data_IF_471841085365
#
_entry.id   IF_471841085365
#
_cell.length_a   1.000
_cell.length_b   1.000
_cell.length_c   1.000
_cell.angle_alpha   90.00
_cell.angle_beta   90.00
_cell.angle_gamma   90.00
#
_symmetry.space_group_name_H-M   'P 1'
#
loop_
_entity.id
_entity.type
_entity.pdbx_description
1 polymer ?
#
# COMPACT_ATOMS: atom_id res chain seq x y z
N UNK A 1 2.25 12.10 -2.67
CA UNK A 1 3.08 10.97 -3.14
C UNK A 1 3.65 11.00 -1.75
N UNK A 2 3.14 9.62 -1.13
CA UNK A 2 4.18 9.41 0.37
C UNK A 2 4.97 8.88 0.07
N UNK A 3 6.25 8.97 0.46
CA UNK A 3 7.02 8.24 1.03
C UNK A 3 7.23 7.47 2.28
N UNK A 4 7.56 6.19 2.90
CA UNK A 4 7.94 5.56 3.69
C UNK A 4 9.04 4.80 3.79
N UNK A 5 9.49 4.89 4.69
CA UNK A 5 10.56 3.60 4.73
C UNK A 5 9.69 2.77 6.29
N UNK A 6 9.63 1.32 6.13
CA UNK A 6 9.31 0.43 6.96
C UNK A 6 10.21 -0.53 6.96
N UNK A 7 10.94 -0.44 8.78
CA UNK A 7 11.86 -1.30 9.57
C UNK A 7 11.17 -2.61 9.67
N UNK A 8 12.13 -3.74 9.25
CA UNK A 8 10.84 -4.58 8.97
C UNK A 8 11.42 -5.28 10.44
N UNK A 9 10.98 -6.42 10.81
CA UNK A 9 10.99 -6.72 12.72
C UNK A 9 12.56 -7.54 13.22
N UNK A 10 13.54 -7.57 12.82
CA UNK A 10 14.77 -7.10 12.40
C UNK A 10 15.69 -5.96 13.49
N UNK A 11 15.01 -4.88 12.73
CA UNK A 11 15.30 -4.13 13.14
C UNK A 11 16.70 -3.27 12.01
N UNK A 12 16.87 -4.33 11.07
CA UNK A 12 17.77 -3.82 10.01
C UNK A 12 17.37 -3.68 8.85
N UNK A 13 16.37 -4.15 8.29
CA UNK A 13 15.96 -3.27 6.71
C UNK A 13 14.87 -2.57 6.66
N UNK A 14 15.54 -1.53 5.41
CA UNK A 14 14.24 -0.94 4.76
C UNK A 14 13.90 -0.90 3.76
N UNK A 15 12.42 -1.27 4.39
CA UNK A 15 11.34 -1.62 2.99
C UNK A 15 11.13 -0.40 2.33
N UNK A 16 11.29 -0.20 1.30
CA UNK A 16 11.27 1.35 0.34
C UNK A 16 9.77 1.36 0.04
N UNK A 17 8.65 1.58 0.30
CA UNK A 17 7.27 2.07 -0.04
C UNK A 17 7.44 3.69 -0.45
N UNK A 18 6.33 3.49 -1.99
CA UNK A 18 6.19 4.63 -2.10
C UNK A 18 4.32 4.76 -2.51
N UNK A 19 4.03 4.94 -1.77
CA UNK A 19 2.06 5.18 -1.65
C UNK A 19 1.98 6.72 -2.44
N UNK A 20 1.22 6.68 -3.46
CA UNK A 20 0.37 8.01 -4.33
C UNK A 20 -1.02 7.69 -3.92
N UNK A 21 -1.72 8.69 -3.54
CA UNK A 21 -2.76 8.62 -3.92
C UNK A 21 -3.86 9.49 -5.25
N UNK A 22 -4.95 9.37 -5.44
CA UNK A 22 -5.28 10.32 -6.89
C UNK A 22 -6.13 11.25 -6.43
N UNK A 23 -6.18 11.94 -6.90
CA UNK A 23 -6.94 13.27 -6.86
C UNK A 23 -8.57 13.07 -6.33
N UNK A 24 -8.84 11.95 -6.87
CA UNK A 24 -10.32 11.54 -6.19
C UNK A 24 -10.30 11.23 -4.70
N UNK A 25 -9.18 10.48 -4.52
CA UNK A 25 -9.36 9.76 -3.56
C UNK A 25 -9.04 10.82 -2.09
N UNK A 26 -8.12 12.29 -2.51
CA UNK A 26 -7.60 13.17 -1.94
C UNK A 26 -8.95 13.98 -1.23
N UNK A 27 -10.22 14.09 -2.82
CA UNK A 27 -11.27 15.29 -2.43
C UNK A 27 -12.10 13.90 -1.90
N UNK A 28 -12.71 13.14 -1.85
CA UNK A 28 -14.01 12.60 -1.20
C UNK A 28 -13.45 11.80 -0.19
N UNK A 29 -11.90 11.64 0.38
CA UNK A 29 -11.42 11.18 1.61
C UNK A 29 -10.40 12.60 2.72
N UNK A 30 -10.99 13.66 3.48
CA UNK A 30 -10.69 14.49 3.71
C UNK A 30 -9.76 14.12 4.88
N UNK A 31 -9.22 12.76 5.70
CA UNK A 31 -8.39 12.52 6.42
C UNK A 31 -7.47 12.25 5.38
N UNK A 32 -7.80 11.77 4.11
CA UNK A 32 -6.24 11.58 3.45
C UNK A 32 -5.46 12.62 2.81
N UNK A 33 -6.40 13.78 2.46
CA UNK A 33 -5.65 14.91 2.41
C UNK A 33 -4.89 15.62 3.63
N UNK A 34 -5.33 16.04 4.71
CA UNK A 34 -4.56 15.75 5.87
C UNK A 34 -3.36 14.81 6.44
N UNK A 35 -3.41 13.43 5.67
CA UNK A 35 -2.29 13.20 6.29
C UNK A 35 -0.96 13.48 5.17
N UNK A 36 -1.18 13.53 3.88
CA UNK A 36 -0.48 13.89 2.98
C UNK A 36 0.22 14.91 3.37
N UNK A 37 -0.29 15.95 4.27
CA UNK A 37 -0.02 17.47 4.35
C UNK A 37 1.35 17.26 5.46
N UNK A 38 0.99 16.29 6.61
CA UNK A 38 1.71 15.86 7.66
C UNK A 38 2.91 14.69 7.00
N UNK A 39 2.67 14.70 6.35
CA UNK A 39 3.60 13.05 5.39
C UNK A 39 5.03 14.00 5.36
N UNK A 40 6.00 14.09 6.08
CA UNK A 40 7.35 14.54 5.46
C UNK A 40 8.10 13.40 5.30
N UNK A 41 7.41 12.21 5.00
CA UNK A 41 8.20 11.08 4.77
C UNK A 41 8.80 10.82 6.05
N UNK A 42 8.87 11.21 7.56
CA UNK A 42 9.75 10.54 8.38
C UNK A 42 8.90 9.84 9.32
N UNK A 43 7.74 9.55 9.00
CA UNK A 43 6.59 8.88 10.25
C UNK A 43 6.15 7.62 9.26
N UNK A 44 5.89 6.46 9.90
CA UNK A 44 5.79 5.07 9.88
C UNK A 44 4.68 5.60 8.96
N UNK A 45 4.41 4.45 7.85
CA UNK A 45 3.14 4.71 6.89
C UNK A 45 1.69 3.81 7.54
N UNK A 46 0.74 4.49 8.07
CA UNK A 46 -0.40 3.77 8.26
C UNK A 46 -1.43 3.37 7.61
N UNK A 47 -1.07 2.53 6.64
CA UNK A 47 -1.73 2.57 5.26
C UNK A 47 -3.28 1.67 5.96
N UNK A 48 -2.87 0.94 6.91
CA UNK A 48 -4.26 0.43 7.25
C UNK A 48 -5.24 1.19 7.88
N UNK A 49 -5.03 2.38 8.16
CA UNK A 49 -5.69 3.96 8.40
C UNK A 49 -6.34 4.55 7.30
N UNK A 50 -4.85 4.06 6.71
CA UNK A 50 -5.79 4.78 5.02
C UNK A 50 -7.21 4.39 4.56
N UNK A 51 -6.35 2.83 4.63
CA UNK A 51 -7.91 2.33 3.58
C UNK A 51 -8.89 2.17 4.94
N UNK A 52 -8.80 2.35 5.78
CA UNK A 52 -9.91 2.40 6.68
C UNK A 52 -10.80 3.84 6.60
N UNK A 53 -10.30 4.98 6.63
CA UNK A 53 -10.84 6.49 6.14
C UNK A 53 -11.47 5.86 4.55
N UNK A 54 -11.03 5.19 3.54
CA UNK A 54 -11.27 5.15 2.50
C UNK A 54 -12.86 4.09 3.02
N UNK A 55 -12.88 3.19 3.47
CA UNK A 55 -13.98 2.46 4.08
C UNK A 55 -15.25 3.30 4.39
N UNK A 56 -14.93 4.24 5.56
CA UNK A 56 -15.68 5.07 6.42
C UNK A 56 -16.68 5.91 5.35
N UNK A 57 -15.47 6.49 3.97
CA UNK A 57 -16.11 7.47 3.42
C UNK A 57 -17.28 6.62 1.87
N UNK A 58 -17.41 5.24 2.73
CA UNK A 58 -18.32 4.68 1.51
C UNK A 58 -17.53 4.05 0.17
N UNK A 59 -16.33 4.10 0.03
CA UNK A 59 -15.27 3.44 -1.16
C UNK A 59 -15.21 2.17 -0.75
N UNK A 60 -15.58 0.92 -1.54
CA UNK A 60 -15.51 -0.40 -1.94
C UNK A 60 -14.18 -0.42 -2.72
N UNK A 61 -13.19 -1.18 -1.64
CA UNK A 61 -11.50 -1.11 -2.15
C UNK A 61 -11.60 -2.50 -2.76
N UNK A 62 -11.08 -2.32 -3.93
CA UNK A 62 -10.23 -3.56 -4.64
C UNK A 62 -8.81 -3.62 -4.68
N UNK A 63 -8.25 -4.71 -4.63
CA UNK A 63 -6.61 -4.61 -4.48
C UNK A 63 -6.05 -5.41 -5.36
N UNK A 64 -4.98 -5.01 -6.52
CA UNK A 64 -4.60 -5.77 -7.21
C UNK A 64 -2.98 -5.51 -7.30
N UNK A 65 -2.38 -6.77 -6.78
CA UNK A 65 -0.96 -6.55 -6.94
C UNK A 65 -0.37 -7.38 -7.73
N UNK A 66 0.72 -6.69 -8.19
CA UNK A 66 1.61 -7.56 -9.49
C UNK A 66 3.13 -7.47 -8.85
N UNK A 67 3.47 -8.65 -8.58
CA UNK A 67 4.73 -9.11 -8.05
C UNK A 67 5.96 -9.38 -9.57
N UNK A 68 6.86 -8.71 -9.74
CA UNK A 68 8.00 -8.71 -10.73
C UNK A 68 9.16 -8.98 -10.14
N UNK A 69 9.93 -9.74 -10.45
CA UNK A 69 11.85 -10.26 -10.47
C UNK A 69 12.17 -9.06 -10.29
N UNK A 70 12.83 -8.70 -9.77
CA UNK A 70 14.42 -7.57 -10.66
C UNK A 70 15.65 -8.77 -11.23
N UNK A 71 16.18 -8.29 -12.38
CA UNK A 71 16.95 -9.50 -13.10
C UNK A 71 18.15 -8.54 -12.39
N UNK A 72 18.81 -9.69 -11.72
CA UNK A 72 20.10 -9.89 -11.06
C UNK A 72 20.62 -8.97 -9.67
N UNK A 73 19.44 -9.22 -9.38
CA UNK A 73 19.30 -8.81 -7.45
C UNK A 73 18.48 -10.44 -7.02
N UNK A 74 18.01 -10.52 -5.85
CA UNK A 74 17.41 -11.45 -4.90
C UNK A 74 16.60 -10.53 -4.21
N UNK A 75 15.65 -9.66 -5.14
CA UNK A 75 14.48 -8.92 -5.12
C UNK A 75 13.46 -8.65 -5.55
N UNK A 76 12.32 -8.48 -5.18
CA UNK A 76 11.00 -8.14 -6.02
C UNK A 76 10.58 -7.05 -5.98
N UNK A 77 9.99 -6.23 -6.87
CA UNK A 77 9.13 -4.88 -7.08
C UNK A 77 7.23 -5.67 -6.74
N UNK A 78 6.66 -5.09 -5.95
CA UNK A 78 5.11 -5.43 -5.91
C UNK A 78 4.59 -3.93 -6.32
N UNK A 79 3.92 -3.98 -6.97
CA UNK A 79 2.97 -2.87 -7.30
C UNK A 79 1.99 -3.30 -7.16
N UNK A 80 1.21 -2.26 -5.92
CA UNK A 80 -0.10 -2.46 -5.40
C UNK A 80 -1.00 -1.49 -6.20
N UNK A 81 -2.01 -1.59 -6.76
CA UNK A 81 -3.07 -1.00 -7.31
C UNK A 81 -4.28 -0.95 -6.66
N UNK A 82 -5.36 0.35 -6.16
CA UNK A 82 -6.09 0.12 -5.26
C UNK A 82 -7.18 0.87 -6.32
N UNK A 83 -8.73 0.28 -6.70
CA UNK A 83 -9.67 0.70 -7.06
C UNK A 83 -11.04 0.58 -6.00
N UNK A 84 -11.88 1.75 -6.29
CA UNK A 84 -13.37 2.01 -6.17
C UNK A 84 -14.30 0.75 -6.89
N UNK A 85 -15.29 0.96 -6.76
CA UNK A 85 -16.60 -0.05 -6.83
C UNK A 85 -16.87 0.82 -8.44
N UNK A 86 -16.46 1.81 -8.91
CA UNK A 86 -16.55 2.36 -10.01
C UNK A 86 -15.27 2.25 -11.22
N UNK A 87 -14.22 1.34 -10.52
CA UNK A 87 -13.09 1.63 -11.41
C UNK A 87 -11.97 2.24 -11.56
N UNK A 88 -12.51 3.59 -9.93
CA UNK A 88 -12.02 5.04 -10.43
C UNK A 88 -10.64 4.10 -9.36
N UNK A 89 -8.96 4.93 -10.04
CA UNK A 89 -8.08 4.89 -9.37
C UNK A 89 -8.40 5.04 -7.78
N UNK A 90 -7.79 4.62 -6.74
CA UNK A 90 -7.53 5.47 -5.75
C UNK A 90 -6.28 5.81 -5.37
N UNK A 91 -5.23 4.35 -5.42
CA UNK A 91 -4.07 4.02 -4.84
C UNK A 91 -3.27 3.68 -5.59
N UNK A 92 -1.86 4.23 -5.71
CA UNK A 92 -0.33 2.83 -6.22
C UNK A 92 0.46 2.97 -5.34
N UNK A 93 0.71 2.12 -5.09
CA UNK A 93 1.77 1.69 -3.80
C UNK A 93 2.82 0.62 -4.75
N UNK A 94 4.56 1.40 -5.18
CA UNK A 94 5.60 0.63 -5.30
C UNK A 94 6.54 0.08 -3.59
N UNK A 95 6.65 -0.95 -3.59
CA UNK A 95 7.17 -1.73 -2.44
C UNK A 95 8.14 -2.53 -3.60
N UNK A 96 9.74 -1.97 -2.41
CA UNK A 96 10.66 -3.09 -2.98
C UNK A 96 11.07 -4.12 -1.90
N UNK A 97 11.34 -5.73 -2.06
CA UNK A 97 11.69 -6.25 -1.15
C UNK A 97 12.69 -7.14 -1.47
N UNK A 98 13.34 -7.79 -0.29
CA UNK A 98 14.93 -8.22 -0.55
C UNK A 98 14.24 -9.54 -0.41
N UNK A 99 14.35 -10.55 -1.54
CA UNK A 99 13.83 -11.87 -1.39
C UNK A 99 14.40 -13.17 0.17
N UNK A 100 15.75 -11.91 0.41
CA UNK A 100 16.21 -13.36 1.34
C UNK A 100 16.27 -12.95 2.40
N UNK A 101 15.94 -11.83 2.64
CA UNK A 101 15.79 -11.75 4.15
C UNK A 101 14.03 -11.24 4.84
N UNK A 102 13.03 -11.15 3.81
CA UNK A 102 11.73 -10.90 3.98
C UNK A 102 10.75 -11.80 3.49
N UNK A 103 9.76 -11.68 3.47
CA UNK A 103 8.65 -12.37 2.58
C UNK A 103 7.22 -11.96 2.46
N UNK A 104 6.70 -11.74 1.24
CA UNK A 104 5.57 -11.32 1.46
C UNK A 104 4.09 -12.27 1.45
N UNK A 105 3.29 -12.72 2.33
CA UNK A 105 3.07 -13.19 3.10
C UNK A 105 1.51 -12.57 2.60
N UNK A 106 0.43 -13.73 1.91
CA UNK A 106 -0.94 -13.59 1.71
C UNK A 106 -1.28 -14.37 2.43
N UNK A 107 -2.55 -14.21 3.27
CA UNK A 107 -3.54 -14.75 3.72
C UNK A 107 -4.94 -14.46 3.43
N UNK A 108 -5.89 -15.67 3.29
CA UNK A 108 -6.75 -15.52 2.46
C UNK A 108 -7.84 -15.92 3.14
N UNK A 109 -8.43 -16.05 3.59
CA UNK A 109 -10.38 -16.95 4.09
C UNK A 109 -11.28 -17.18 3.01
N UNK A 110 -11.07 -18.15 2.66
CA UNK A 110 -12.03 -18.98 1.86
C UNK A 110 -14.01 -19.33 2.55
N UNK A 111 -14.63 -18.46 1.80
CA UNK A 111 -16.41 -19.05 2.60
C UNK A 111 -16.05 -20.76 2.57
N UNK A 112 -16.43 -21.33 3.68
CA UNK A 112 -17.05 -22.71 3.97
C UNK A 112 -17.95 -22.94 2.85
N UNK A 113 -17.65 -24.18 1.96
CA UNK A 113 -18.09 -24.96 0.75
C UNK A 113 -19.49 -25.07 1.33
N UNK A 114 -20.60 -24.63 0.68
CA UNK A 114 -21.83 -24.65 1.00
C UNK A 114 -22.52 -25.96 0.51
#
# INVERSE_FOLDING_TARGET
MHRYWSVSADGRELRTAVTSFSAVALAEVGELARYRDRADGAAAAELRRAYDWMRRAGLTLHHRDTITRIAGTPSVRVTRRVHDQFARPLEITELLVDAQRDALVYEFTVPAAV
#
